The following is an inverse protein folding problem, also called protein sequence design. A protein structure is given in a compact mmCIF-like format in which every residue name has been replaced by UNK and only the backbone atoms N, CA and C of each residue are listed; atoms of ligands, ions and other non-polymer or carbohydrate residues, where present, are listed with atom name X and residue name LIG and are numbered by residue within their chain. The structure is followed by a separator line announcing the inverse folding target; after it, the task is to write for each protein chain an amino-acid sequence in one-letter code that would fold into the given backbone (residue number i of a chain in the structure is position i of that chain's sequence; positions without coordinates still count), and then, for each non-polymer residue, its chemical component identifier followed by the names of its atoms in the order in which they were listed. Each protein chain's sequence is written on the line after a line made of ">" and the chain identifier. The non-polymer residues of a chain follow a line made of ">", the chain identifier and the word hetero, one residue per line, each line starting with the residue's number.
data_IF_342976305959
#
_entry.id   IF_342976305959
#
_cell.length_a   1.000
_cell.length_b   1.000
_cell.length_c   1.000
_cell.angle_alpha   90.00
_cell.angle_beta   90.00
_cell.angle_gamma   90.00
#
_symmetry.space_group_name_H-M   'P 1'
#
loop_
_entity.id
_entity.type
_entity.pdbx_description
1 polymer ?
#
# COMPACT_ATOMS: atom_id res chain seq x y z
N UNK A 1 -20.68 22.56 -43.26
CA UNK A 1 -21.08 21.50 -42.48
C UNK A 1 -20.56 20.38 -41.76
N UNK A 2 -19.17 20.65 -41.93
CA UNK A 2 -17.81 19.51 -40.84
C UNK A 2 -17.87 20.00 -39.61
N UNK A 3 -18.55 21.06 -39.03
CA UNK A 3 -18.48 21.44 -37.73
C UNK A 3 -19.65 20.83 -36.53
N UNK A 4 -20.74 20.90 -37.57
CA UNK A 4 -21.89 20.07 -36.68
C UNK A 4 -21.57 18.42 -36.81
N UNK A 5 -20.84 18.06 -36.94
CA UNK A 5 -20.46 15.84 -36.49
C UNK A 5 -20.00 16.47 -35.65
N UNK A 6 -18.90 17.24 -35.27
CA UNK A 6 -17.67 17.22 -33.94
C UNK A 6 -18.41 17.20 -32.85
N UNK A 7 -19.53 18.16 -32.71
CA UNK A 7 -20.13 18.60 -31.87
C UNK A 7 -21.59 17.71 -30.96
N UNK A 8 -21.88 16.98 -32.29
CA UNK A 8 -22.67 15.72 -31.92
C UNK A 8 -21.90 14.68 -31.04
N UNK A 9 -21.11 14.50 -31.92
CA UNK A 9 -19.89 13.52 -30.74
C UNK A 9 -19.88 13.39 -29.67
N UNK A 10 -19.21 14.55 -29.44
CA UNK A 10 -18.51 15.62 -27.55
C UNK A 10 -20.23 15.28 -26.59
N UNK A 11 -21.30 15.61 -27.43
CA UNK A 11 -22.54 15.49 -26.37
C UNK A 11 -22.76 14.42 -26.21
N UNK A 12 -22.81 13.66 -27.25
CA UNK A 12 -23.47 11.93 -27.23
C UNK A 12 -22.16 11.13 -26.34
N UNK A 13 -21.15 11.81 -25.92
CA UNK A 13 -19.79 11.14 -25.45
C UNK A 13 -20.25 11.25 -23.76
N UNK A 14 -20.29 12.95 -23.33
CA UNK A 14 -20.59 13.31 -22.21
C UNK A 14 -21.91 13.20 -21.48
N UNK A 15 -22.98 13.18 -22.30
CA UNK A 15 -24.09 12.55 -21.87
C UNK A 15 -24.28 10.66 -21.63
N UNK A 16 -23.66 9.87 -22.22
CA UNK A 16 -23.01 8.36 -22.08
C UNK A 16 -22.50 8.46 -20.77
N UNK A 17 -21.17 9.30 -20.41
CA UNK A 17 -20.64 9.50 -19.30
C UNK A 17 -21.46 10.00 -18.36
N UNK A 18 -22.17 10.44 -18.39
CA UNK A 18 -23.29 11.41 -16.88
C UNK A 18 -24.38 10.26 -16.86
N UNK A 19 -24.75 9.19 -17.69
CA UNK A 19 -25.95 7.98 -17.62
C UNK A 19 -24.71 7.31 -16.34
N UNK A 20 -23.62 6.87 -17.14
CA UNK A 20 -22.91 5.51 -16.22
C UNK A 20 -22.56 5.95 -15.32
N UNK A 21 -22.37 7.44 -14.96
CA UNK A 21 -22.20 7.91 -13.21
C UNK A 21 -23.32 8.01 -12.99
N UNK A 22 -24.41 7.98 -13.18
CA UNK A 22 -25.98 8.26 -12.34
C UNK A 22 -25.75 6.31 -11.77
N UNK A 23 -25.97 5.95 -13.23
CA UNK A 23 -26.03 4.22 -12.34
C UNK A 23 -24.96 3.43 -11.47
N UNK A 24 -23.97 3.80 -11.58
CA UNK A 24 -22.59 3.41 -10.41
C UNK A 24 -22.93 4.15 -9.13
N UNK A 25 -23.39 5.61 -9.35
CA UNK A 25 -24.29 6.12 -7.90
C UNK A 25 -24.93 5.47 -7.08
N UNK A 26 -26.20 4.97 -8.24
CA UNK A 26 -27.45 4.23 -7.38
C UNK A 26 -26.77 2.92 -7.25
N UNK A 27 -25.84 2.10 -7.85
CA UNK A 27 -25.37 1.19 -7.72
C UNK A 27 -24.91 0.91 -6.13
N UNK A 28 -23.87 1.52 -5.88
CA UNK A 28 -23.48 2.52 -4.82
C UNK A 28 -24.34 2.45 -3.42
N UNK A 29 -25.45 2.99 -3.42
CA UNK A 29 -26.41 3.36 -2.55
C UNK A 29 -27.50 2.06 -2.48
N UNK A 30 -27.54 1.41 -3.50
CA UNK A 30 -28.28 0.06 -2.95
C UNK A 30 -27.08 -1.11 -2.33
N UNK A 31 -25.90 -0.92 -2.69
CA UNK A 31 -25.20 -1.73 -1.97
C UNK A 31 -24.84 -1.52 -0.47
N UNK A 32 -24.57 -0.35 0.06
CA UNK A 32 -24.45 0.44 1.64
C UNK A 32 -26.14 -0.05 2.07
N UNK A 33 -26.97 0.17 1.22
CA UNK A 33 -28.68 -0.12 1.90
C UNK A 33 -28.54 -1.69 2.35
N UNK A 34 -28.26 -2.16 0.98
CA UNK A 34 -27.73 -3.50 1.72
C UNK A 34 -26.86 -4.04 2.80
N UNK A 35 -26.30 -3.56 3.16
CA UNK A 35 -25.05 -3.75 4.36
C UNK A 35 -23.38 -3.63 3.95
N UNK A 36 -23.86 -3.75 2.59
CA UNK A 36 -22.48 -3.84 2.06
C UNK A 36 -21.47 -2.14 2.48
N UNK A 37 -20.59 -1.99 1.94
CA UNK A 37 -19.72 -0.91 2.35
C UNK A 37 -18.28 -0.49 1.52
N UNK A 38 -18.83 1.05 1.13
CA UNK A 38 -17.91 1.25 0.17
C UNK A 38 -17.39 2.80 0.97
N UNK A 39 -15.83 2.50 0.76
CA UNK A 39 -14.53 3.58 1.19
C UNK A 39 -13.95 4.06 -0.10
N UNK A 40 -14.31 5.27 -0.26
CA UNK A 40 -12.81 6.02 -0.83
C UNK A 40 -12.10 6.08 -0.95
N UNK A 41 -10.55 5.99 -1.69
CA UNK A 41 -9.67 6.05 -1.54
C UNK A 41 -8.68 7.18 -0.98
N UNK A 42 -9.29 8.38 -1.49
CA UNK A 42 -9.17 9.39 -1.26
C UNK A 42 -10.15 10.53 -0.89
N UNK A 43 -10.03 11.54 -0.20
CA UNK A 43 -10.99 12.95 -0.15
C UNK A 43 -11.32 13.28 -1.85
N UNK A 44 -10.51 13.54 -2.51
CA UNK A 44 -11.01 13.77 -3.88
C UNK A 44 -10.97 12.97 -5.15
N UNK A 45 -10.77 11.51 -4.73
CA UNK A 45 -11.08 10.45 -5.79
C UNK A 45 -12.10 9.64 -5.82
N UNK A 46 -12.41 9.86 -7.42
CA UNK A 46 -13.63 8.69 -7.40
C UNK A 46 -13.29 7.00 -7.50
N UNK A 47 -11.92 6.60 -7.27
CA UNK A 47 -11.52 5.46 -6.82
C UNK A 47 -11.99 4.88 -5.53
N UNK A 48 -12.84 3.47 -5.39
CA UNK A 48 -13.34 3.21 -3.88
C UNK A 48 -12.94 1.74 -3.52
N UNK A 49 -12.88 1.49 -2.68
CA UNK A 49 -13.29 -0.14 -2.75
C UNK A 49 -14.57 -0.39 -1.91
N UNK A 50 -14.97 -1.76 -2.07
CA UNK A 50 -16.15 -2.28 -1.58
C UNK A 50 -15.71 -3.94 -0.86
N UNK A 51 -16.77 -3.72 0.04
CA UNK A 51 -16.71 -4.92 1.02
C UNK A 51 -18.44 -5.67 1.06
N UNK A 52 -18.17 -6.65 0.38
CA UNK A 52 -19.57 -7.54 0.58
C UNK A 52 -19.70 -8.25 1.49
N UNK A 53 -20.62 -7.82 2.43
CA UNK A 53 -20.74 -8.26 3.73
C UNK A 53 -21.93 -8.91 3.86
N UNK A 54 -22.34 -10.30 4.77
CA UNK A 54 -23.60 -10.44 5.39
C UNK A 54 -24.18 -9.60 6.18
N UNK A 55 -25.62 -8.89 6.15
CA UNK A 55 -26.21 -8.49 7.02
C UNK A 55 -26.56 -8.78 7.99
N UNK A 56 -25.95 -8.68 9.29
CA UNK A 56 -25.56 -9.65 10.74
C UNK A 56 -27.10 -9.00 11.48
N UNK A 57 -27.30 -7.59 11.14
CA UNK A 57 -28.62 -7.43 11.82
C UNK A 57 -30.22 -6.96 11.10
N UNK A 58 -30.09 -7.59 10.19
CA UNK A 58 -31.50 -7.69 9.17
C UNK A 58 -30.82 -9.05 8.24
N UNK A 59 -30.89 -10.21 8.75
CA UNK A 59 -30.76 -10.96 7.68
C UNK A 59 -31.84 -11.56 6.36
N UNK A 60 -32.66 -10.36 6.30
CA UNK A 60 -33.78 -10.62 5.44
C UNK A 60 -33.29 -9.64 4.26
N UNK A 61 -32.89 -8.49 4.61
CA UNK A 61 -32.05 -7.42 3.88
C UNK A 61 -30.77 -7.31 3.70
N UNK A 62 -30.21 -8.71 3.43
CA UNK A 62 -28.69 -8.25 3.21
C UNK A 62 -28.41 -8.99 2.13
N UNK A 63 -27.24 -8.62 1.25
CA UNK A 63 -26.76 -8.33 -0.35
C UNK A 63 -27.18 -9.77 -0.50
N UNK A 64 -27.68 -10.76 -1.71
CA UNK A 64 -28.24 -11.98 -2.37
C UNK A 64 -27.13 -11.84 -3.33
N UNK A 65 -27.31 -12.76 -3.89
CA UNK A 65 -27.43 -13.91 -5.50
C UNK A 65 -28.16 -12.37 -6.59
N UNK A 66 -29.40 -12.00 -6.18
CA UNK A 66 -30.09 -11.25 -7.14
C UNK A 66 -29.64 -9.97 -7.33
N UNK A 67 -28.70 -9.29 -6.10
CA UNK A 67 -28.16 -8.09 -6.20
C UNK A 67 -27.10 -8.03 -6.86
N UNK A 68 -26.20 -9.30 -7.10
CA UNK A 68 -24.84 -9.28 -7.75
C UNK A 68 -24.49 -8.53 -9.17
N UNK A 69 -25.93 -8.16 -9.99
CA UNK A 69 -25.72 -7.54 -11.29
C UNK A 69 -25.04 -5.99 -10.83
N UNK A 70 -25.43 -5.65 -9.32
CA UNK A 70 -25.06 -4.19 -8.58
C UNK A 70 -23.21 -3.99 -9.30
N UNK A 71 -23.14 -4.70 -8.82
CA UNK A 71 -21.31 -5.00 -9.40
C UNK A 71 -20.44 -4.53 -10.45
N UNK A 72 -21.33 -5.00 -11.30
CA UNK A 72 -21.51 -4.65 -12.92
C UNK A 72 -21.08 -3.10 -12.89
N UNK A 73 -21.75 -2.38 -12.06
CA UNK A 73 -21.92 -1.01 -12.81
C UNK A 73 -20.84 -0.17 -11.84
N UNK A 74 -19.86 -0.78 -11.06
CA UNK A 74 -18.95 -0.45 -10.32
C UNK A 74 -17.26 0.10 -10.83
N UNK A 75 -17.52 0.69 -12.10
CA UNK A 75 -16.82 1.77 -12.71
C UNK A 75 -15.28 1.74 -12.38
N UNK A 76 -15.29 2.81 -11.07
CA UNK A 76 -14.44 3.26 -10.31
C UNK A 76 -13.57 2.19 -9.03
N UNK A 77 -14.65 1.42 -9.23
CA UNK A 77 -13.76 0.03 -7.81
C UNK A 77 -12.38 -0.40 -8.40
N UNK A 78 -11.48 -0.37 -6.99
CA UNK A 78 -10.19 -0.46 -7.26
C UNK A 78 -9.83 -2.19 -6.36
N UNK A 79 -10.56 -2.11 -5.56
CA UNK A 79 -10.69 -3.36 -4.51
C UNK A 79 -12.25 -3.92 -4.37
N UNK A 80 -12.37 -5.26 -4.72
CA UNK A 80 -13.86 -5.98 -4.07
C UNK A 80 -13.63 -6.90 -3.17
N UNK A 81 -13.76 -6.90 -2.12
CA UNK A 81 -13.85 -7.83 -0.79
C UNK A 81 -15.25 -8.59 -0.59
N UNK A 82 -15.16 -10.20 -0.70
CA UNK A 82 -16.66 -10.74 -0.73
C UNK A 82 -16.37 -11.50 0.67
N UNK A 83 -16.96 -11.01 1.67
CA UNK A 83 -17.15 -11.95 3.02
C UNK A 83 -18.42 -12.12 3.24
N UNK A 84 -18.77 -12.33 2.16
CA UNK A 84 -20.42 -13.13 2.33
C UNK A 84 -19.91 -14.68 2.32
N UNK A 85 -20.87 -15.84 2.97
CA UNK A 85 -20.65 -16.87 3.06
C UNK A 85 -21.35 -17.47 2.14
N UNK A 86 -22.41 -17.06 1.28
CA UNK A 86 -23.02 -17.54 -0.26
C UNK A 86 -22.51 -17.12 -1.01
N UNK A 87 -21.15 -15.81 -1.15
CA UNK A 87 -20.38 -16.45 -2.58
C UNK A 87 -20.02 -17.02 -3.00
N UNK A 88 -20.14 -17.54 -4.33
CA UNK A 88 -20.16 -18.60 -5.22
C UNK A 88 -19.39 -17.82 -6.44
N UNK A 89 -19.15 -18.71 -8.00
CA UNK A 89 -18.80 -18.72 -9.25
C UNK A 89 -19.77 -17.71 -10.12
N UNK A 90 -21.12 -17.34 -9.62
CA UNK A 90 -21.98 -16.81 -10.62
C UNK A 90 -21.65 -15.04 -9.89
N UNK A 91 -21.30 -15.31 -8.91
CA UNK A 91 -21.06 -13.43 -8.33
C UNK A 91 -20.01 -13.08 -8.98
N UNK A 92 -18.96 -13.65 -9.22
CA UNK A 92 -17.82 -13.08 -9.95
C UNK A 92 -18.23 -12.68 -11.44
N UNK A 93 -19.28 -13.00 -12.06
CA UNK A 93 -19.55 -12.70 -13.58
C UNK A 93 -19.84 -11.64 -13.94
N UNK A 94 -20.80 -10.58 -13.36
CA UNK A 94 -20.89 -9.39 -13.35
C UNK A 94 -19.11 -8.07 -13.20
N UNK A 95 -18.07 -8.79 -12.31
CA UNK A 95 -17.25 -7.91 -12.28
C UNK A 95 -15.87 -7.83 -13.52
N UNK A 96 -16.22 -8.80 -14.02
CA UNK A 96 -15.58 -9.37 -15.72
C UNK A 96 -14.93 -7.68 -15.89
N UNK A 97 -15.26 -6.73 -16.22
CA UNK A 97 -15.53 -5.49 -17.41
C UNK A 97 -14.30 -4.45 -16.07
N UNK A 98 -14.94 -4.55 -15.05
CA UNK A 98 -14.26 -3.65 -14.49
C UNK A 98 -12.51 -3.19 -14.30
N UNK A 99 -12.25 -2.67 -15.48
CA UNK A 99 -11.17 -2.45 -15.56
C UNK A 99 -10.32 -1.62 -14.65
N UNK A 100 -10.61 -0.74 -13.49
CA UNK A 100 -9.80 -0.62 -12.69
C UNK A 100 -9.67 -1.22 -11.24
N UNK A 101 -9.90 -2.46 -11.46
CA UNK A 101 -10.31 -3.50 -10.08
C UNK A 101 -8.52 -4.02 -10.39
N UNK A 102 -8.06 -3.90 -9.14
CA UNK A 102 -6.43 -3.92 -8.73
C UNK A 102 -6.42 -5.19 -7.67
N UNK A 103 -7.64 -5.03 -7.20
CA UNK A 103 -8.08 -6.67 -5.40
C UNK A 103 -9.14 -6.90 -5.48
N UNK A 104 -8.50 -8.17 -5.56
CA UNK A 104 -9.93 -8.90 -5.46
C UNK A 104 -9.55 -10.04 -4.23
N UNK A 105 -10.88 -9.79 -3.57
CA UNK A 105 -10.36 -11.01 -2.22
C UNK A 105 -11.98 -11.68 -1.88
N UNK A 106 -11.84 -12.86 -2.19
CA UNK A 106 -12.20 -14.12 -2.42
C UNK A 106 -11.98 -15.16 -1.06
N UNK A 107 -11.57 -14.79 0.05
CA UNK A 107 -11.10 -15.42 1.14
C UNK A 107 -12.17 -16.27 1.57
N UNK A 108 -12.37 -17.94 1.78
CA UNK A 108 -13.52 -18.52 2.75
C UNK A 108 -14.66 -18.36 1.96
N UNK A 109 -14.53 -17.99 0.55
CA UNK A 109 -16.09 -18.13 -0.37
C UNK A 109 -16.03 -19.94 -0.90
N UNK A 110 -17.41 -19.71 -1.56
CA UNK A 110 -17.47 -21.14 -2.41
C UNK A 110 -16.84 -21.03 -3.67
N UNK A 111 -15.81 -20.19 -4.04
CA UNK A 111 -15.52 -20.04 -5.25
C UNK A 111 -14.61 -21.74 -5.86
N UNK A 112 -15.05 -21.57 -7.04
CA UNK A 112 -14.31 -22.79 -7.72
C UNK A 112 -13.18 -22.25 -9.19
N UNK A 113 -12.70 -23.30 -9.55
CA UNK A 113 -12.41 -22.73 -10.94
C UNK A 113 -13.04 -22.64 -12.06
N UNK A 114 -14.06 -22.52 -12.00
CA UNK A 114 -15.53 -21.98 -12.97
C UNK A 114 -15.00 -20.26 -13.06
N UNK A 115 -15.16 -19.92 -11.93
CA UNK A 115 -14.52 -18.35 -11.33
C UNK A 115 -13.84 -18.24 -12.00
N UNK A 116 -12.69 -18.97 -12.04
CA UNK A 116 -11.02 -18.49 -12.39
C UNK A 116 -11.43 -18.31 -14.18
N UNK A 117 -12.32 -18.46 -14.59
CA UNK A 117 -12.50 -17.85 -16.62
C UNK A 117 -12.83 -16.60 -16.16
N UNK A 118 -13.63 -16.05 -15.42
CA UNK A 118 -13.83 -14.84 -15.32
C UNK A 118 -12.87 -14.09 -14.84
N UNK A 119 -12.68 -14.37 -14.20
CA UNK A 119 -11.06 -13.58 -13.09
C UNK A 119 -10.19 -13.61 -13.87
N UNK A 120 -9.47 -14.66 -15.04
CA UNK A 120 -8.50 -14.89 -15.86
C UNK A 120 -8.49 -13.31 -16.95
N UNK A 121 -9.99 -12.85 -17.21
CA UNK A 121 -10.39 -11.65 -17.88
C UNK A 121 -9.62 -10.35 -17.31
N UNK A 122 -9.82 -10.07 -16.14
CA UNK A 122 -9.64 -8.96 -15.20
C UNK A 122 -7.98 -8.32 -15.19
N UNK A 123 -7.76 -8.01 -16.47
CA UNK A 123 -5.95 -7.90 -16.76
C UNK A 123 -5.77 -6.53 -16.08
N UNK A 124 -6.29 -6.01 -15.46
CA UNK A 124 -5.98 -5.01 -14.39
C UNK A 124 -5.53 -5.42 -12.92
N UNK A 125 -5.85 -6.78 -12.29
CA UNK A 125 -5.84 -7.43 -11.16
C UNK A 125 -4.09 -7.72 -10.80
N UNK A 126 -3.98 -6.60 -9.49
CA UNK A 126 -2.97 -7.11 -9.06
C UNK A 126 -2.73 -7.99 -7.86
N UNK A 127 -4.03 -8.02 -7.32
CA UNK A 127 -3.40 -8.71 -5.86
C UNK A 127 -5.27 -9.77 -6.14
N UNK A 128 -5.15 -10.95 -5.78
CA UNK A 128 -6.12 -12.18 -5.80
C UNK A 128 -5.85 -12.85 -4.37
N UNK A 129 -6.93 -12.77 -3.45
CA UNK A 129 -7.00 -13.71 -2.46
C UNK A 129 -8.24 -15.06 -2.61
N UNK A 130 -7.44 -16.29 -2.62
CA UNK A 130 -8.76 -17.24 -2.72
C UNK A 130 -8.36 -18.38 -1.46
N UNK A 131 -7.92 -17.75 -0.34
CA UNK A 131 -7.45 -18.15 0.60
C UNK A 131 -9.20 -19.27 0.95
N UNK A 132 -8.91 -20.45 1.34
CA UNK A 132 -9.92 -21.34 1.84
C UNK A 132 -11.33 -21.70 1.14
N UNK A 133 -11.07 -21.45 -0.38
CA UNK A 133 -11.47 -21.69 -1.70
C UNK A 133 -11.95 -23.34 -2.37
N UNK A 134 -12.03 -23.75 -3.46
CA UNK A 134 -12.16 -24.57 -3.86
C UNK A 134 -11.84 -24.81 -5.21
N UNK A 135 -10.59 -24.33 -5.40
CA UNK A 135 -10.10 -23.94 -6.30
C UNK A 135 -8.70 -25.13 -6.60
N UNK A 136 -8.68 -25.46 -7.58
CA UNK A 136 -7.47 -26.46 -8.10
C UNK A 136 -6.39 -26.46 -8.98
N UNK A 137 -5.42 -27.07 -9.06
CA UNK A 137 -4.74 -27.07 -10.13
C UNK A 137 -4.79 -26.67 -11.41
N UNK A 138 -6.21 -27.36 -11.69
CA UNK A 138 -6.93 -26.81 -13.20
C UNK A 138 -7.40 -25.87 -13.44
N UNK A 139 -7.61 -25.13 -12.24
CA UNK A 139 -8.21 -23.29 -11.94
C UNK A 139 -7.27 -22.41 -12.61
N UNK A 140 -5.46 -22.92 -12.15
CA UNK A 140 -4.87 -21.66 -12.12
C UNK A 140 -3.83 -21.69 -13.42
N UNK A 141 -4.16 -22.38 -14.52
CA UNK A 141 -3.94 -21.97 -15.89
C UNK A 141 -4.58 -21.12 -16.18
N UNK A 142 -5.85 -20.46 -16.12
CA UNK A 142 -7.37 -19.57 -16.12
C UNK A 142 -6.49 -18.71 -16.05
N UNK A 143 -5.69 -18.61 -15.04
CA UNK A 143 -4.97 -16.77 -14.53
C UNK A 143 -4.10 -16.55 -15.53
N UNK A 144 -3.15 -17.00 -16.69
CA UNK A 144 -2.12 -16.96 -17.32
C UNK A 144 -2.40 -15.76 -18.17
N UNK A 145 -3.21 -14.99 -18.39
CA UNK A 145 -3.23 -13.79 -18.78
C UNK A 145 -3.10 -12.28 -17.46
N UNK A 146 -3.10 -12.83 -16.40
CA UNK A 146 -3.09 -11.31 -15.92
C UNK A 146 -1.35 -11.02 -15.59
N UNK A 147 -1.12 -10.58 -16.77
CA UNK A 147 0.40 -10.23 -16.47
C UNK A 147 0.73 -9.12 -15.48
N UNK A 148 -0.68 -8.20 -14.71
CA UNK A 148 0.00 -7.11 -13.73
C UNK A 148 -0.55 -7.73 -12.35
N UNK A 149 -0.79 -9.26 -12.46
CA UNK A 149 -0.77 -10.22 -10.76
C UNK A 149 0.35 -10.49 -10.18
N UNK A 150 0.59 -9.55 -8.66
CA UNK A 150 1.88 -8.87 -7.80
C UNK A 150 1.42 -10.51 -6.63
N UNK A 151 0.34 -10.77 -6.36
CA UNK A 151 0.33 -11.17 -5.17
C UNK A 151 -0.71 -12.08 -5.43
N UNK A 152 -0.38 -13.53 -5.00
CA UNK A 152 -2.08 -14.71 -5.51
C UNK A 152 -1.70 -15.63 -3.66
N UNK A 153 -3.11 -15.50 -3.21
CA UNK A 153 -2.93 -16.60 -1.97
C UNK A 153 -3.92 -18.14 -2.14
N UNK A 154 -3.10 -18.99 -1.89
CA UNK A 154 -3.88 -19.89 -2.18
C UNK A 154 -4.32 -21.27 -0.86
N UNK A 155 -3.14 -20.26 0.26
CA UNK A 155 -3.49 -20.84 0.97
C UNK A 155 -4.89 -22.10 1.66
N UNK A 156 -4.85 -23.22 1.98
CA UNK A 156 -5.96 -24.24 2.18
C UNK A 156 -6.67 -24.06 1.08
N UNK A 157 -6.66 -23.95 -0.43
CA UNK A 157 -6.91 -24.32 -1.54
C UNK A 157 -6.30 -26.12 -1.80
N UNK A 158 -7.01 -26.57 -2.86
CA UNK A 158 -6.90 -27.88 -3.53
C UNK A 158 -5.57 -27.68 -4.57
N UNK A 159 -5.05 -26.43 -4.63
CA UNK A 159 -3.81 -25.87 -5.49
C UNK A 159 -2.61 -26.88 -4.43
N UNK A 160 -1.49 -28.13 -5.69
CA UNK A 160 -0.62 -28.20 -4.83
C UNK A 160 0.96 -27.51 -5.23
N UNK A 161 1.56 -27.49 -4.40
CA UNK A 161 2.76 -27.21 -4.48
C UNK A 161 3.71 -26.74 -5.57
N UNK A 162 3.82 -28.23 -6.20
CA UNK A 162 4.47 -28.50 -7.85
C UNK A 162 3.82 -27.65 -8.74
N UNK A 163 2.08 -27.61 -8.58
CA UNK A 163 1.44 -26.82 -9.45
C UNK A 163 1.66 -25.13 -9.18
N UNK A 164 1.55 -24.59 -8.34
CA UNK A 164 1.93 -23.21 -7.63
C UNK A 164 3.41 -22.67 -8.14
N UNK A 165 4.35 -23.13 -8.15
CA UNK A 165 5.68 -23.41 -9.11
C UNK A 165 5.38 -23.12 -9.96
N UNK A 166 5.15 -24.82 -10.63
CA UNK A 166 5.35 -24.68 -12.34
C UNK A 166 4.13 -22.54 -12.45
N UNK A 167 3.54 -23.08 -12.40
CA UNK A 167 2.56 -21.50 -12.59
C UNK A 167 3.62 -20.33 -12.30
N UNK A 168 4.03 -20.02 -11.61
CA UNK A 168 5.02 -19.16 -11.37
C UNK A 168 5.89 -19.23 -12.15
N UNK A 169 7.07 -19.90 -12.24
CA UNK A 169 7.53 -20.26 -13.26
C UNK A 169 7.43 -19.77 -14.98
N UNK A 170 5.77 -20.04 -15.52
CA UNK A 170 5.38 -20.02 -16.68
C UNK A 170 4.89 -18.60 -16.70
N UNK A 171 4.59 -17.75 -15.54
CA UNK A 171 4.01 -16.50 -15.50
C UNK A 171 5.67 -15.58 -15.69
N UNK A 172 6.82 -15.93 -14.78
CA UNK A 172 8.04 -15.16 -14.92
C UNK A 172 8.21 -15.81 -16.50
N UNK A 173 8.55 -16.64 -16.90
CA UNK A 173 8.48 -16.64 -18.83
C UNK A 173 7.73 -15.79 -19.65
N UNK A 174 6.37 -15.30 -19.26
CA UNK A 174 5.72 -14.64 -20.15
C UNK A 174 5.81 -13.23 -19.35
N UNK A 175 6.86 -12.83 -18.63
CA UNK A 175 6.93 -11.41 -18.29
C UNK A 175 6.83 -10.77 -17.02
N UNK A 176 5.84 -11.48 -16.44
CA UNK A 176 5.43 -10.92 -14.93
C UNK A 176 6.06 -11.99 -13.87
N UNK A 177 7.52 -11.23 -14.04
CA UNK A 177 8.36 -11.38 -12.85
C UNK A 177 8.48 -11.59 -11.38
N UNK A 178 7.42 -10.71 -10.92
CA UNK A 178 6.98 -9.68 -9.82
C UNK A 178 5.43 -10.66 -8.63
N UNK A 179 5.34 -11.74 -9.49
CA UNK A 179 4.16 -12.70 -8.98
C UNK A 179 5.16 -13.24 -8.25
N UNK A 180 4.12 -12.90 -6.61
CA UNK A 180 4.26 -14.11 -5.21
C UNK A 180 3.44 -14.78 -5.10
N UNK A 181 3.58 -15.80 -5.13
CA UNK A 181 2.35 -16.99 -4.43
C UNK A 181 2.80 -17.79 -3.21
N UNK A 182 1.42 -17.39 -2.34
CA UNK A 182 1.58 -17.96 -1.08
C UNK A 182 0.21 -19.29 -1.21
N UNK A 183 1.04 -20.41 -0.72
CA UNK A 183 -0.06 -21.29 -0.36
C UNK A 183 0.08 -22.01 1.59
N UNK A 184 0.66 -21.19 2.23
CA UNK A 184 0.41 -21.48 3.33
C UNK A 184 1.51 -21.88 4.12
N UNK A 185 2.09 -22.18 5.50
CA UNK A 185 3.01 -22.71 5.83
C UNK A 185 4.55 -22.43 5.43
N UNK A 186 4.62 -21.10 5.91
CA UNK A 186 6.22 -20.36 6.40
C UNK A 186 6.72 -20.37 4.96
N UNK A 187 6.17 -20.62 3.28
CA UNK A 187 6.91 -20.75 1.98
C UNK A 187 6.02 -19.74 1.35
N UNK A 188 6.41 -17.92 1.62
CA UNK A 188 6.05 -17.13 0.46
C UNK A 188 6.69 -17.79 -1.23
N UNK A 189 6.33 -18.30 -1.56
CA UNK A 189 7.57 -18.71 -3.24
C UNK A 189 7.57 -17.03 -3.51
N UNK A 190 8.56 -16.73 -3.23
CA UNK A 190 9.16 -15.95 -3.55
C UNK A 190 9.71 -16.22 -5.11
N UNK A 191 9.36 -15.69 -6.02
CA UNK A 191 11.03 -16.16 -7.32
C UNK A 191 11.94 -15.35 -6.58
N UNK A 192 13.06 -16.21 -7.32
CA UNK A 192 14.85 -15.79 -6.75
C UNK A 192 14.63 -14.35 -7.60
N UNK A 193 14.57 -14.48 -8.28
CA UNK A 193 14.42 -12.91 -9.31
C UNK A 193 13.88 -12.00 -8.74
N UNK A 194 12.39 -11.68 -7.88
CA UNK A 194 11.87 -10.97 -6.76
C UNK A 194 12.84 -10.86 -5.57
N UNK A 195 13.57 -11.74 -5.01
CA UNK A 195 14.50 -11.70 -4.06
C UNK A 195 15.28 -10.92 -4.49
N UNK A 196 15.99 -11.01 -5.54
CA UNK A 196 17.39 -10.73 -6.47
C UNK A 196 17.16 -9.63 -6.67
N UNK A 197 15.82 -8.82 -6.89
CA UNK A 197 15.29 -7.61 -7.18
C UNK A 197 15.14 -6.97 -5.77
N UNK A 198 14.58 -7.44 -4.89
CA UNK A 198 13.94 -6.35 -3.69
C UNK A 198 15.36 -5.99 -3.18
N UNK A 199 16.46 -7.07 -2.92
CA UNK A 199 18.12 -6.93 -2.59
C UNK A 199 18.49 -5.93 -3.71
N UNK A 200 18.78 -5.59 -4.58
CA UNK A 200 19.05 -4.47 -5.08
C UNK A 200 18.33 -3.22 -5.19
N UNK A 201 17.16 -3.17 -4.84
CA UNK A 201 16.28 -1.65 -4.50
C UNK A 201 16.51 -1.44 -3.19
N UNK A 202 17.05 -2.73 -2.41
CA UNK A 202 17.00 -1.74 -0.84
C UNK A 202 18.41 -1.34 -0.82
N UNK A 203 19.11 -2.15 -1.35
CA UNK A 203 20.61 -1.46 -1.80
C UNK A 203 21.18 -0.40 -2.17
N UNK A 204 20.29 0.24 -3.06
CA UNK A 204 20.30 1.36 -4.34
C UNK A 204 19.74 2.42 -3.28
N UNK A 205 18.43 2.16 -2.34
CA UNK A 205 17.68 3.39 -1.27
C UNK A 205 18.74 3.18 -0.24
N UNK A 206 19.47 2.26 0.22
CA UNK A 206 20.28 2.66 1.71
C UNK A 206 20.93 3.00 0.55
N UNK A 207 22.01 3.03 -0.12
CA UNK A 207 23.08 3.94 -1.05
C UNK A 207 22.81 5.52 -1.28
N UNK A 208 21.23 5.54 -1.83
CA UNK A 208 20.85 7.01 -1.87
C UNK A 208 20.70 8.00 -0.79
N UNK A 209 20.09 7.76 0.02
CA UNK A 209 20.08 7.57 1.73
C UNK A 209 21.22 8.20 2.68
N UNK A 210 21.95 7.16 2.21
CA UNK A 210 23.51 7.60 2.86
C UNK A 210 24.13 8.34 2.36
N UNK A 211 23.88 8.87 1.08
CA UNK A 211 24.57 9.46 0.33
C UNK A 211 24.11 11.22 0.53
N UNK A 212 22.33 10.95 0.94
CA UNK A 212 21.66 12.37 1.11
C UNK A 212 22.50 12.83 2.51
N UNK A 213 22.42 11.69 2.99
CA UNK A 213 22.81 12.04 4.68
C UNK A 213 24.03 12.41 5.26
N UNK A 214 24.87 12.25 3.94
CA UNK A 214 26.61 12.50 4.11
C UNK A 214 26.34 14.42 3.02
N UNK A 215 25.82 14.35 2.27
CA UNK A 215 25.40 15.50 1.82
C UNK A 215 25.17 16.55 2.35
N UNK A 216 23.95 16.52 3.66
CA UNK A 216 23.24 17.18 4.54
C UNK A 216 24.29 17.37 5.31
N UNK A 217 25.01 16.31 5.96
CA UNK A 217 26.21 16.88 7.02
C UNK A 217 27.25 17.31 6.64
N UNK A 218 27.50 17.70 5.49
CA UNK A 218 28.59 18.44 4.57
C UNK A 218 28.35 19.82 4.63
N UNK A 219 27.19 19.77 4.41
CA UNK A 219 26.41 21.23 4.00
C UNK A 219 26.35 22.16 5.74
N UNK A 220 25.61 20.95 6.77
CA UNK A 220 26.06 21.51 8.14
C UNK A 220 26.78 22.00 8.48
N UNK A 221 28.12 21.10 8.01
CA UNK A 221 29.71 21.40 8.68
C UNK A 221 30.02 22.80 7.91
N UNK A 222 29.72 22.76 7.08
CA UNK A 222 30.41 24.23 6.25
C UNK A 222 29.90 25.60 6.73
N UNK A 223 28.40 25.02 6.99
CA UNK A 223 27.57 26.44 7.59
C UNK A 223 28.18 26.69 9.04
N UNK A 224 28.79 26.21 9.98
CA UNK A 224 29.70 26.28 10.78
C UNK A 224 30.40 26.75 10.76
N UNK A 225 31.52 25.81 9.75
CA UNK A 225 32.82 26.41 9.68
C UNK A 225 33.09 27.98 9.25
N UNK A 226 32.10 28.35 8.68
CA UNK A 226 32.01 29.91 8.14
C UNK A 226 31.59 30.86 9.60
N UNK A 227 31.70 30.28 11.01
CA UNK A 227 31.71 31.16 11.80
C UNK A 227 32.19 31.52 12.09
N UNK A 228 32.87 32.32 12.41
CA UNK A 228 34.49 33.10 12.84
C UNK A 228 34.32 33.37 14.64
N UNK A 229 33.53 33.66 14.82
CA UNK A 229 33.48 33.91 16.59
C UNK A 229 31.34 33.52 16.82
N UNK A 230 31.71 32.46 17.18
CA UNK A 230 30.48 31.64 17.66
C UNK A 230 29.63 32.04 18.81
N UNK A 231 28.49 33.05 18.73
CA UNK A 231 28.01 33.04 20.12
C UNK A 231 26.90 32.51 20.10
N UNK A 232 26.98 31.48 21.46
CA UNK A 232 26.20 30.65 22.34
C UNK A 232 24.51 30.46 21.57
N UNK A 233 23.67 31.64 22.14
CA UNK A 233 22.49 31.82 21.95
C UNK A 233 21.87 31.63 20.35
N UNK A 234 23.08 31.70 19.93
CA UNK A 234 22.84 32.11 18.07
C UNK A 234 22.79 31.17 17.21
N UNK A 235 24.23 30.61 17.49
CA UNK A 235 25.13 29.20 16.54
C UNK A 235 25.22 28.19 17.31
N UNK A 236 25.33 28.20 18.86
CA UNK A 236 25.30 26.52 19.60
C UNK A 236 24.09 25.64 20.09
N UNK A 237 23.06 27.05 20.48
CA UNK A 237 22.00 26.68 21.57
C UNK A 237 21.25 26.20 20.40
N UNK A 238 21.37 26.10 19.03
CA UNK A 238 19.99 25.82 17.96
C UNK A 238 20.88 24.13 17.90
N UNK A 239 21.70 23.90 18.01
CA UNK A 239 22.46 22.95 17.48
C UNK A 239 22.51 21.95 18.57
N UNK A 240 22.22 22.26 19.75
CA UNK A 240 22.34 21.42 21.39
C UNK A 240 21.00 21.42 21.40
N UNK A 241 19.70 21.85 21.14
CA UNK A 241 18.38 21.93 21.64
C UNK A 241 17.90 20.49 20.20
N UNK A 242 18.53 20.48 18.99
CA UNK A 242 18.21 19.93 18.03
C UNK A 242 18.68 18.45 18.22
N UNK A 243 19.86 18.20 18.89
CA UNK A 243 20.73 16.80 19.10
C UNK A 243 20.83 16.45 20.38
N UNK A 244 21.04 17.53 21.51
CA UNK A 244 21.28 17.11 23.00
C UNK A 244 20.08 17.46 24.11
N UNK A 245 18.94 18.12 23.90
CA UNK A 245 18.22 18.57 24.50
C UNK A 245 16.89 17.44 24.62
N UNK A 246 16.29 16.46 24.29
CA UNK A 246 15.77 15.41 24.53
C UNK A 246 15.99 14.71 25.84
N UNK A 247 17.70 14.61 25.97
CA UNK A 247 18.60 14.06 27.29
C UNK A 247 18.77 14.82 28.09
N UNK A 248 19.16 15.73 27.81
CA UNK A 248 20.01 16.86 28.44
C UNK A 248 19.45 18.32 28.68
N UNK A 249 17.64 18.39 28.79
CA UNK A 249 16.88 20.03 28.74
C UNK A 249 16.64 20.17 30.15
N UNK A 250 15.68 20.90 30.25
CA UNK A 250 15.08 21.05 31.90
C UNK A 250 14.53 20.03 32.19
N UNK A 251 13.97 19.04 31.63
CA UNK A 251 12.67 18.17 32.01
C UNK A 251 13.54 16.57 32.20
N UNK A 252 14.71 16.63 31.55
CA UNK A 252 15.31 15.38 31.49
C UNK A 252 16.84 15.83 31.32
N UNK A 253 17.40 15.51 32.66
CA UNK A 253 18.98 15.80 32.81
C UNK A 253 19.59 14.42 33.13
N UNK A 254 20.09 13.62 32.33
CA UNK A 254 20.83 12.55 31.36
C UNK A 254 22.47 12.44 32.50
N UNK A 255 22.81 12.33 33.30
CA UNK A 255 24.01 12.13 33.70
C UNK A 255 23.79 13.21 34.43
N UNK A 256 22.82 14.12 35.10
CA UNK A 256 22.91 15.81 35.50
C UNK A 256 23.17 17.04 34.91
N UNK A 257 23.44 16.08 33.69
CA UNK A 257 24.02 17.59 32.61
C UNK A 257 22.82 18.26 32.18
N UNK A 258 22.85 19.48 32.41
CA UNK A 258 21.53 20.07 31.35
C UNK A 258 22.58 21.08 30.61
N UNK A 259 22.16 21.35 29.31
CA UNK A 259 22.53 22.42 27.95
C UNK A 259 21.60 22.75 27.48
N UNK A 260 20.57 23.23 27.78
CA UNK A 260 19.43 24.39 27.64
C UNK A 260 19.91 25.84 27.58
N UNK A 261 21.39 26.50 28.18
CA UNK A 261 21.26 27.63 28.37
C UNK A 261 22.65 27.44 28.15
N UNK A 262 23.44 28.95 28.55
CA UNK A 262 25.04 29.12 28.43
C UNK A 262 25.64 28.48 30.19
N UNK A 263 24.61 29.32 31.03
CA UNK A 263 24.90 29.21 32.46
C UNK A 263 24.78 27.49 32.73
N UNK A 264 23.87 26.95 32.51
CA UNK A 264 23.91 25.57 32.47
C UNK A 264 24.99 24.67 31.76
N UNK A 265 25.55 24.99 30.70
CA UNK A 265 26.46 24.38 30.15
C UNK A 265 28.02 24.71 31.05
N UNK A 266 28.32 26.17 31.40
CA UNK A 266 28.90 26.19 32.56
C UNK A 266 29.31 25.27 33.59
N UNK A 267 28.17 25.39 34.31
CA UNK A 267 28.09 24.30 35.86
C UNK A 267 28.20 22.59 35.46
N UNK A 268 28.56 22.20 33.91
CA UNK A 268 28.60 21.13 33.66
C UNK A 268 28.05 19.90 34.68
N UNK A 269 28.57 18.97 34.45
CA UNK A 269 28.09 17.70 35.48
C UNK A 269 28.57 17.69 36.87
N UNK A 270 27.89 17.16 37.34
CA UNK A 270 27.93 17.47 39.17
C UNK A 270 28.90 18.06 39.71
N UNK A 271 28.83 19.68 39.12
CA UNK A 271 29.51 20.54 40.08
C UNK A 271 30.64 20.95 38.63
N UNK A 272 31.18 19.60 37.90
CA UNK A 272 32.37 19.55 36.99
C UNK A 272 32.50 20.12 35.87
N UNK A 273 32.91 21.46 35.28
CA UNK A 273 33.04 21.74 34.04
C UNK A 273 33.16 20.89 32.58
N UNK A 274 31.77 20.82 32.24
CA UNK A 274 32.15 19.71 30.71
C UNK A 274 32.81 20.19 29.94
N UNK A 275 32.97 22.02 29.37
CA UNK A 275 33.60 22.71 28.87
C UNK A 275 34.41 23.60 29.56
N UNK A 276 36.01 23.74 28.70
CA UNK A 276 37.16 23.96 29.66
C UNK A 276 37.15 25.14 28.33
N UNK A 277 36.88 26.80 28.66
CA UNK A 277 37.44 28.02 27.34
C UNK A 277 38.48 27.88 27.34
N UNK A 278 38.96 28.09 26.04
CA UNK A 278 40.32 27.92 25.58
C UNK A 278 40.98 26.42 25.01
N UNK A 279 40.44 25.59 25.74
CA UNK A 279 41.13 23.84 25.60
C UNK A 279 40.48 23.03 25.40
N UNK A 280 39.66 22.96 24.32
CA UNK A 280 39.06 22.05 23.35
C UNK A 280 39.71 20.44 24.20
N UNK A 281 40.91 20.22 24.00
CA UNK A 281 41.39 18.89 24.22
C UNK A 281 41.25 18.44 25.52
N UNK A 282 40.70 19.79 26.54
CA UNK A 282 40.41 19.20 28.34
C UNK A 282 39.00 18.98 28.27
N UNK A 283 38.01 19.52 27.31
CA UNK A 283 36.54 19.84 27.81
C UNK A 283 36.16 18.02 27.19
N UNK A 284 35.36 17.53 28.15
CA UNK A 284 34.65 16.24 28.49
C UNK A 284 33.58 16.09 27.11
N UNK A 285 32.87 17.85 26.75
CA UNK A 285 31.89 17.66 25.69
C UNK A 285 32.32 17.30 24.42
N UNK A 286 33.15 17.33 23.97
CA UNK A 286 33.95 16.72 22.59
C UNK A 286 33.97 15.05 22.72
#
# INVERSE_FOLDING_TARGET
>A
MKILRHFSLAVTSLALMVLARADEKSAIAAIEKLGGRVLYVAKDSNEYSVTITRNLFNKEKGFTAADVKLLGELSNAVEISFQHPDTDDSWIIPIKNLGKLKKLHLQKTKISDKALNTIGTIGSLEYLNLYKTAVTDGGLDKLKNLKKLKALYLWQTKVTEGKAKSFQAAMAKAGNMDLSINIGVDKDFKSANIVARLKVQRAASQKSAKEAAAKAAKAEAEKYAAIKEPKFDKDILPVIQKSCSECHGKDKQKGKLRLDSFAELQKGADGEPVVTAGKAGESSFL
#
